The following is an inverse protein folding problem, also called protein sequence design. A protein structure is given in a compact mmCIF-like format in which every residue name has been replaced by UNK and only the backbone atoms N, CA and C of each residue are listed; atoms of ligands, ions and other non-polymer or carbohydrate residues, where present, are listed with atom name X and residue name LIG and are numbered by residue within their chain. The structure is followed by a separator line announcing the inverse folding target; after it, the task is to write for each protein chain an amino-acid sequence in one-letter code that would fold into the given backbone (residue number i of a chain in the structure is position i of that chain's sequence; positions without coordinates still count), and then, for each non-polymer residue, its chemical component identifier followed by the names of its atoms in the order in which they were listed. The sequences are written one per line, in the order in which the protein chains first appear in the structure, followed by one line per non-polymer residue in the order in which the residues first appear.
data_IF_419730663153
#
_entry.id   IF_419730663153
#
_cell.length_a   1.000
_cell.length_b   1.000
_cell.length_c   1.000
_cell.angle_alpha   90.00
_cell.angle_beta   90.00
_cell.angle_gamma   90.00
#
_symmetry.space_group_name_H-M   'P 1'
#
loop_
_entity.id
_entity.type
_entity.pdbx_description
1 polymer ?
#
# COMPACT_ATOMS: atom_id res chain seq x y z
N UNK A 1 -19.91 -34.97 -17.65
CA UNK A 1 -19.96 -33.56 -17.90
C UNK A 1 -20.26 -32.44 -16.87
N UNK A 2 -19.43 -32.18 -16.07
CA UNK A 2 -19.48 -31.55 -14.33
C UNK A 2 -18.69 -30.09 -14.52
N UNK A 3 -19.79 -29.01 -14.41
CA UNK A 3 -19.70 -27.90 -14.71
C UNK A 3 -19.09 -27.09 -13.33
N UNK A 4 -18.29 -27.02 -13.02
CA UNK A 4 -17.64 -26.32 -11.70
C UNK A 4 -18.33 -24.85 -12.43
N UNK A 5 -19.32 -24.21 -10.86
CA UNK A 5 -19.55 -22.56 -11.58
C UNK A 5 -18.52 -22.32 -10.41
N UNK A 6 -17.60 -21.87 -10.47
CA UNK A 6 -16.88 -21.06 -9.82
C UNK A 6 -17.65 -19.55 -9.28
N UNK A 7 -18.18 -19.50 -8.49
CA UNK A 7 -18.99 -18.07 -7.89
C UNK A 7 -17.83 -17.37 -8.29
N UNK A 8 -17.44 -16.20 -8.72
CA UNK A 8 -16.93 -14.77 -8.34
C UNK A 8 -17.59 -14.82 -7.23
N UNK A 9 -17.01 -14.60 -5.83
CA UNK A 9 -17.50 -13.89 -4.77
C UNK A 9 -16.42 -12.36 -5.19
N UNK A 10 -17.36 -11.32 -5.65
CA UNK A 10 -16.64 -10.02 -5.43
C UNK A 10 -15.93 -10.07 -4.41
N UNK A 11 -14.91 -10.66 -4.49
CA UNK A 11 -13.12 -10.05 -3.26
C UNK A 11 -13.71 -8.08 -3.49
N UNK A 12 -14.17 -7.54 -2.79
CA UNK A 12 -13.78 -5.80 -2.19
C UNK A 12 -12.49 -6.04 -1.70
N UNK A 13 -11.63 -5.03 -1.90
CA UNK A 13 -9.73 -5.65 -1.46
C UNK A 13 -10.21 -5.03 -0.09
N UNK A 14 -10.22 -6.58 0.94
CA UNK A 14 -9.75 -5.88 2.46
C UNK A 14 -8.76 -5.97 2.60
N UNK A 15 -8.18 -4.58 2.48
CA UNK A 15 -6.66 -4.28 3.00
C UNK A 15 -5.63 -4.78 1.71
N UNK A 16 -4.94 -4.28 1.26
CA UNK A 16 -3.65 -4.76 0.52
C UNK A 16 -3.05 -5.61 1.31
N UNK A 17 -2.75 -6.64 1.01
CA UNK A 17 -1.70 -7.43 1.62
C UNK A 17 -0.66 -8.05 0.90
N UNK A 18 1.09 -7.87 1.88
CA UNK A 18 1.94 -7.66 1.21
C UNK A 18 2.79 -9.16 1.66
N UNK A 19 3.14 -9.89 0.73
CA UNK A 19 3.62 -11.18 1.81
C UNK A 19 4.68 -10.75 2.18
N UNK A 20 5.19 -11.55 4.05
CA UNK A 20 6.07 -10.93 4.50
C UNK A 20 6.54 -9.64 5.25
N UNK A 21 5.55 -9.07 5.13
CA UNK A 21 5.50 -7.12 5.45
C UNK A 21 4.46 -7.29 7.05
N UNK A 22 5.22 -6.81 7.81
CA UNK A 22 4.95 -6.86 9.02
C UNK A 22 4.68 -5.39 9.73
N UNK A 23 5.31 -4.37 9.40
CA UNK A 23 4.67 -3.12 9.38
C UNK A 23 3.25 -2.61 8.90
N UNK A 24 2.67 -1.42 8.62
CA UNK A 24 1.26 -0.82 8.53
C UNK A 24 1.07 -0.16 6.84
N UNK A 25 -0.27 -0.71 6.54
CA UNK A 25 -0.29 -0.65 5.57
C UNK A 25 -1.52 0.19 5.37
N UNK A 26 -1.91 1.42 4.64
CA UNK A 26 -2.72 2.18 4.57
C UNK A 26 -3.17 2.57 3.27
N UNK A 27 -4.34 2.00 3.10
CA UNK A 27 -5.15 2.20 1.41
C UNK A 27 -5.78 3.75 1.18
N UNK A 28 -6.30 4.09 0.10
CA UNK A 28 -6.95 5.37 -0.16
C UNK A 28 -8.47 4.90 1.09
N UNK A 29 -9.11 3.92 1.54
CA UNK A 29 -10.16 4.02 2.01
C UNK A 29 -9.85 3.66 3.54
N UNK A 30 -8.48 3.88 3.89
CA UNK A 30 -8.17 3.62 5.64
C UNK A 30 -8.20 4.91 5.80
N UNK A 31 -8.72 5.01 7.67
CA UNK A 31 -9.36 6.41 8.03
C UNK A 31 -8.24 7.31 8.43
N UNK A 32 -6.75 6.77 8.30
CA UNK A 32 -5.66 7.63 8.86
C UNK A 32 -4.92 7.89 7.45
N UNK A 33 -5.82 7.94 6.15
CA UNK A 33 -4.68 8.04 4.89
C UNK A 33 -4.39 9.37 4.68
N UNK A 34 -5.08 10.12 4.94
CA UNK A 34 -5.28 11.52 4.98
C UNK A 34 -4.06 12.37 5.75
N UNK A 35 -4.11 11.66 6.95
CA UNK A 35 -2.83 11.81 7.90
C UNK A 35 -1.60 11.38 7.02
N UNK A 36 -1.39 10.17 7.05
CA UNK A 36 -0.54 9.17 6.35
C UNK A 36 0.34 10.43 5.13
N UNK A 37 -0.29 10.20 4.75
CA UNK A 37 -0.15 11.47 2.94
C UNK A 37 0.13 12.75 2.65
N UNK A 38 0.03 13.07 4.03
CA UNK A 38 0.43 15.13 3.91
C UNK A 38 1.88 14.41 4.42
N UNK A 39 2.43 15.59 3.85
CA UNK A 39 3.67 15.95 3.85
C UNK A 39 4.12 17.49 4.10
N UNK A 40 4.82 18.38 4.60
CA UNK A 40 5.52 19.70 5.56
C UNK A 40 4.98 20.08 5.02
N UNK A 41 5.53 20.52 3.07
CA UNK A 41 4.51 21.20 2.23
C UNK A 41 3.48 20.89 1.99
N UNK A 42 2.34 21.78 2.23
CA UNK A 42 0.50 21.20 2.10
C UNK A 42 0.70 22.00 1.24
N UNK A 43 1.39 22.36 -0.14
CA UNK A 43 0.76 22.72 -1.21
C UNK A 43 0.94 21.45 -1.94
N UNK A 44 1.19 19.87 -1.62
CA UNK A 44 2.00 18.88 -2.30
C UNK A 44 0.59 18.28 -1.74
N UNK A 45 -0.68 17.73 -2.67
CA UNK A 45 -1.54 17.21 -2.31
C UNK A 45 -1.10 15.77 -3.75
N UNK A 46 -0.34 14.83 -2.77
CA UNK A 46 0.17 13.72 -3.61
C UNK A 46 -0.87 12.83 -2.66
N UNK A 47 -1.90 12.01 -3.84
CA UNK A 47 -2.56 10.74 -3.14
C UNK A 47 -2.38 9.33 -4.08
N UNK A 48 -1.57 8.70 -2.67
CA UNK A 48 -1.10 7.50 -3.05
C UNK A 48 -1.65 6.18 -2.93
N UNK A 49 -1.90 5.33 -4.13
CA UNK A 49 -2.69 4.56 -3.55
C UNK A 49 -2.51 3.16 -2.51
N UNK A 50 -1.72 3.38 -2.04
CA UNK A 50 -1.41 2.57 -0.85
C UNK A 50 0.11 3.44 -0.31
N UNK A 51 0.13 3.43 1.03
CA UNK A 51 1.07 3.84 1.91
C UNK A 51 1.80 2.44 2.45
N UNK A 52 2.91 2.10 2.54
CA UNK A 52 3.64 0.97 3.33
C UNK A 52 3.94 2.05 4.38
N UNK A 53 3.71 1.53 5.72
CA UNK A 53 5.09 2.03 7.13
C UNK A 53 5.80 0.57 7.59
N UNK A 54 7.06 0.79 6.64
CA UNK A 54 7.98 0.09 7.46
C UNK A 54 8.10 0.15 8.61
N UNK A 55 8.78 -1.00 9.27
CA UNK A 55 9.38 -1.33 10.92
C UNK A 55 10.58 -2.09 10.50
N UNK A 56 11.08 -2.02 9.16
CA UNK A 56 12.66 -2.80 9.45
C UNK A 56 12.72 -2.97 7.71
N UNK A 57 13.92 -3.30 7.93
CA UNK A 57 14.64 -3.76 5.82
C UNK A 57 13.63 -5.40 5.68
N UNK A 58 13.25 -5.63 6.14
CA UNK A 58 12.42 -6.37 5.39
C UNK A 58 10.87 -6.35 4.59
N UNK A 59 10.58 -5.76 5.23
CA UNK A 59 9.44 -4.91 5.15
C UNK A 59 9.35 -4.11 3.69
N UNK A 60 10.34 -3.58 4.19
CA UNK A 60 11.04 -2.30 3.02
C UNK A 60 11.42 -3.35 1.38
N UNK A 61 12.16 -4.48 1.36
CA UNK A 61 11.97 -5.55 0.52
C UNK A 61 11.15 -6.02 0.17
N UNK A 62 9.75 -6.10 1.06
CA UNK A 62 8.43 -6.60 0.33
C UNK A 62 7.57 -5.81 -0.50
N UNK A 63 7.56 -4.50 0.31
CA UNK A 63 7.27 -3.23 -0.47
C UNK A 63 7.32 -3.17 -1.36
N UNK A 64 8.67 -2.83 -1.93
CA UNK A 64 9.37 -2.80 -3.03
C UNK A 64 9.17 -3.68 -4.09
N UNK A 65 9.40 -5.52 -4.15
CA UNK A 65 8.77 -6.28 -4.79
C UNK A 65 7.30 -6.28 -5.34
N UNK A 66 6.66 -6.14 -4.21
CA UNK A 66 5.18 -6.00 -4.63
C UNK A 66 4.85 -4.65 -5.29
N UNK A 67 5.44 -3.58 -4.98
CA UNK A 67 5.20 -2.35 -5.98
C UNK A 67 5.53 -2.65 -7.79
N UNK A 68 7.26 -3.74 -7.75
CA UNK A 68 7.54 -3.97 -9.24
C UNK A 68 6.23 -4.61 -9.95
N UNK A 69 5.67 -5.27 -8.91
CA UNK A 69 5.45 -6.79 -9.32
C UNK A 69 3.76 -6.14 -9.96
N UNK A 70 3.46 -5.22 -9.41
CA UNK A 70 2.13 -4.76 -9.60
C UNK A 70 1.69 -3.18 -10.57
N UNK A 71 3.14 -2.96 -10.86
CA UNK A 71 3.75 -1.87 -12.27
C UNK A 71 3.26 -0.21 -11.36
N UNK A 72 3.92 -0.10 -9.80
CA UNK A 72 3.02 0.83 -8.97
C UNK A 72 4.23 1.84 -8.92
N UNK A 73 4.44 2.78 -9.43
CA UNK A 73 5.07 3.95 -8.90
C UNK A 73 5.18 4.22 -7.56
N UNK A 74 6.92 4.25 -7.29
CA UNK A 74 7.43 4.29 -5.69
C UNK A 74 7.64 5.63 -5.23
N UNK A 75 7.24 6.40 -4.27
CA UNK A 75 7.98 7.20 -4.03
C UNK A 75 8.65 7.32 -2.10
N UNK A 76 9.33 7.09 -2.29
CA UNK A 76 10.05 7.63 -0.51
C UNK A 76 9.97 8.57 -0.11
N UNK A 77 9.25 8.24 1.03
CA UNK A 77 9.53 9.36 2.42
C UNK A 77 10.41 8.81 3.77
N UNK A 78 11.72 9.75 3.89
CA UNK A 78 12.13 9.34 5.16
C UNK A 78 11.64 10.57 6.17
N UNK A 79 12.65 10.62 7.53
CA UNK A 79 12.17 11.20 8.46
C UNK A 79 12.65 13.14 8.43
N UNK A 80 11.50 13.38 7.78
CA UNK A 80 11.72 14.84 7.80
C UNK A 80 12.36 15.58 7.66
N UNK A 81 13.55 15.21 7.03
CA UNK A 81 14.67 17.02 7.27
C UNK A 81 15.43 16.85 5.63
N UNK A 82 14.35 17.87 5.20
CA UNK A 82 15.17 18.38 4.00
C UNK A 82 14.53 19.31 4.20
#
# INVERSE_FOLDING_TARGET
MTTMIVSHRSQQPSVAEINGFQGRLISADHADYDIARAVWNGAIDRRPRLIARCIGTADVIAAVRFARDNDMEIAIRGGGHN
#
